data_IF_532563431964
#
_entry.id   IF_532563431964
#
_cell.length_a   1.000
_cell.length_b   1.000
_cell.length_c   1.000
_cell.angle_alpha   90.00
_cell.angle_beta   90.00
_cell.angle_gamma   90.00
#
_symmetry.space_group_name_H-M   'P 1'
#
loop_
_entity.id
_entity.type
_entity.pdbx_description
1 polymer ?
#
# COMPACT_ATOMS: atom_id res chain seq x y z
N UNK A 1 -7.69 16.08 -6.95
CA UNK A 1 -8.08 16.29 -8.07
C UNK A 1 -7.48 15.85 -9.11
N UNK A 2 -7.55 14.79 -10.25
CA UNK A 2 -6.73 14.85 -11.01
C UNK A 2 -6.33 15.70 -12.38
N UNK A 3 -5.65 16.52 -11.62
CA UNK A 3 -5.05 17.40 -12.92
C UNK A 3 -3.52 16.37 -13.74
N UNK A 4 -3.99 16.84 -14.55
CA UNK A 4 -3.24 16.32 -15.96
C UNK A 4 -1.63 16.35 -15.59
N UNK A 5 -1.47 17.41 -15.00
CA UNK A 5 0.53 17.17 -13.97
C UNK A 5 0.76 16.01 -12.80
N UNK A 6 -0.38 16.04 -12.61
CA UNK A 6 -0.76 14.78 -11.86
C UNK A 6 -0.71 13.81 -12.17
N UNK A 7 -1.22 13.46 -13.33
CA UNK A 7 -1.40 11.99 -13.81
C UNK A 7 0.13 11.69 -14.29
N UNK A 8 0.54 12.69 -14.70
CA UNK A 8 2.26 12.56 -15.22
C UNK A 8 2.95 12.42 -14.46
N UNK A 9 3.03 13.16 -13.31
CA UNK A 9 3.93 12.75 -12.09
C UNK A 9 3.72 11.58 -11.65
N UNK A 10 2.26 10.90 -11.66
CA UNK A 10 1.99 9.39 -11.12
C UNK A 10 2.77 8.50 -12.17
N UNK A 11 2.89 9.01 -13.36
CA UNK A 11 3.18 7.52 -14.38
C UNK A 11 4.34 7.76 -14.51
N UNK A 12 5.60 8.86 -13.97
CA UNK A 12 6.53 8.81 -13.92
C UNK A 12 7.45 8.15 -12.46
N UNK A 13 6.61 8.09 -10.83
CA UNK A 13 6.29 7.09 -9.99
C UNK A 13 6.18 5.63 -10.41
N UNK A 14 5.12 5.20 -11.25
CA UNK A 14 5.10 3.85 -11.88
C UNK A 14 6.45 3.48 -12.54
N UNK A 15 6.70 4.29 -13.46
CA UNK A 15 7.94 3.83 -14.20
C UNK A 15 7.46 3.47 -15.74
N UNK A 16 6.17 3.68 -15.90
CA UNK A 16 5.31 3.70 -17.30
C UNK A 16 6.25 4.12 -18.62
N UNK A 17 7.43 3.78 -19.09
CA UNK A 17 8.40 4.31 -19.92
C UNK A 17 7.47 4.76 -21.42
N UNK A 18 6.84 3.80 -21.61
CA UNK A 18 6.44 3.71 -22.92
C UNK A 18 4.76 4.63 -22.83
N UNK A 19 4.51 4.80 -21.93
CA UNK A 19 3.04 5.61 -21.35
C UNK A 19 3.60 7.09 -21.50
N UNK A 20 4.75 7.46 -20.66
CA UNK A 20 5.65 8.97 -20.71
C UNK A 20 5.93 8.99 -22.33
N UNK A 21 6.17 8.29 -22.93
CA UNK A 21 6.98 8.58 -24.15
C UNK A 21 5.83 8.97 -25.29
N UNK A 22 4.39 8.87 -24.82
CA UNK A 22 3.58 9.00 -25.56
C UNK A 22 2.61 10.09 -24.91
N UNK A 23 3.11 10.17 -23.86
CA UNK A 23 2.43 11.39 -23.23
C UNK A 23 1.20 12.23 -23.54
N UNK A 24 1.49 12.99 -25.13
CA UNK A 24 1.05 14.07 -25.19
C UNK A 24 -0.69 13.27 -26.16
N UNK A 25 -0.38 12.22 -27.22
CA UNK A 25 -1.35 11.19 -26.84
C UNK A 25 -2.67 10.54 -26.52
N UNK A 26 -2.14 10.76 -25.37
CA UNK A 26 -2.70 9.97 -23.87
C UNK A 26 -3.22 10.75 -22.85
N UNK A 27 -2.61 11.79 -22.67
CA UNK A 27 -3.06 12.70 -21.31
C UNK A 27 -4.25 13.03 -21.24
N UNK A 28 -5.10 13.15 -21.91
CA UNK A 28 -6.77 14.00 -21.89
C UNK A 28 -7.52 12.23 -21.95
N UNK A 29 -6.94 11.17 -22.37
CA UNK A 29 -7.73 9.43 -22.71
C UNK A 29 -8.39 9.39 -20.92
N UNK A 30 -9.57 9.46 -20.64
CA UNK A 30 -10.06 8.65 -19.72
C UNK A 30 -10.19 7.89 -19.10
N UNK A 31 -9.16 6.91 -19.66
CA UNK A 31 -8.67 5.59 -19.35
C UNK A 31 -7.06 5.82 -18.80
N UNK A 32 -6.56 6.77 -18.63
CA UNK A 32 -5.21 7.12 -17.69
C UNK A 32 -5.78 7.06 -16.48
N UNK A 33 -6.59 7.94 -16.04
CA UNK A 33 -6.67 8.14 -14.74
C UNK A 33 -6.86 6.66 -13.58
N UNK A 34 -8.17 5.57 -14.47
CA UNK A 34 -8.04 4.76 -13.52
C UNK A 34 -7.01 3.64 -13.89
N UNK A 35 -6.05 3.56 -15.42
CA UNK A 35 -5.17 2.70 -15.13
C UNK A 35 -3.63 2.68 -14.37
N UNK A 36 -3.21 4.29 -13.84
CA UNK A 36 -2.28 4.80 -12.65
C UNK A 36 -3.01 3.86 -11.88
N UNK A 37 -4.22 3.95 -11.27
CA UNK A 37 -5.14 4.03 -9.96
C UNK A 37 -4.77 1.97 -9.70
N UNK A 38 -5.11 1.60 -10.97
CA UNK A 38 -4.86 -0.17 -10.87
C UNK A 38 -3.69 -0.28 -10.35
N UNK A 39 -2.87 -0.08 -11.38
CA UNK A 39 -0.74 -0.08 -11.11
C UNK A 39 -0.90 0.32 -9.45
N UNK A 40 -1.26 1.49 -8.84
CA UNK A 40 -0.44 1.74 -7.72
C UNK A 40 -1.46 0.29 -6.73
N UNK A 41 -2.27 0.37 -6.80
CA UNK A 41 -3.09 -0.60 -5.92
C UNK A 41 -2.45 -1.99 -6.16
N UNK A 42 -1.75 -2.41 -7.08
CA UNK A 42 -1.81 -3.32 -7.58
C UNK A 42 -0.46 -3.90 -6.96
N UNK A 43 0.54 -2.68 -7.01
CA UNK A 43 1.81 -2.49 -6.72
C UNK A 43 1.88 -2.40 -5.13
N UNK A 44 0.97 -1.72 -4.52
CA UNK A 44 0.74 -1.82 -2.89
C UNK A 44 0.19 -3.20 -2.58
N UNK A 45 -0.79 -4.02 -3.25
CA UNK A 45 -0.84 -5.14 -3.07
C UNK A 45 0.30 -6.62 -2.87
N UNK A 46 0.52 -6.05 -4.06
CA UNK A 46 1.94 -7.18 -3.99
C UNK A 46 3.37 -6.21 -2.86
N UNK A 47 3.07 -5.78 -3.20
CA UNK A 47 4.74 -5.43 -1.75
C UNK A 47 3.84 -5.67 -0.16
N UNK A 48 2.50 -5.58 -0.29
CA UNK A 48 2.48 -5.95 1.09
C UNK A 48 2.44 -7.83 0.93
N UNK A 49 1.83 -8.30 0.30
CA UNK A 49 1.51 -9.72 0.27
C UNK A 49 3.17 -10.42 0.17
N UNK A 50 3.99 -9.77 -0.28
CA UNK A 50 5.42 -10.14 -0.42
C UNK A 50 6.05 -10.17 1.31
N UNK A 51 5.82 -8.75 1.95
CA UNK A 51 6.41 -8.77 2.74
C UNK A 51 5.62 -9.45 3.96
N UNK A 52 4.56 -10.16 3.89
CA UNK A 52 3.71 -10.45 4.83
C UNK A 52 4.64 -12.09 4.67
N UNK A 53 4.78 -12.90 3.83
CA UNK A 53 5.03 -14.06 3.07
C UNK A 53 6.54 -14.00 3.91
N UNK A 54 7.39 -12.98 3.88
CA UNK A 54 8.80 -12.89 3.95
C UNK A 54 8.97 -12.69 5.26
N UNK A 55 8.17 -12.02 5.76
CA UNK A 55 8.16 -12.09 7.68
C UNK A 55 7.80 -13.03 8.42
N UNK A 56 8.03 -14.15 7.59
CA UNK A 56 7.54 -15.30 8.60
C UNK A 56 6.76 -15.28 9.70
N UNK A 57 5.96 -14.86 9.85
CA UNK A 57 4.62 -14.05 10.86
C UNK A 57 4.12 -15.15 11.26
N UNK A 58 4.03 -15.93 12.07
CA UNK A 58 3.15 -17.20 12.57
C UNK A 58 1.82 -16.42 13.13
N UNK A 59 0.86 -17.58 13.06
CA UNK A 59 -0.35 -17.07 14.14
C UNK A 59 -0.13 -16.38 15.45
N UNK A 60 -0.59 -15.22 14.86
CA UNK A 60 -1.19 -13.96 16.37
C UNK A 60 -2.09 -14.84 17.03
N UNK A 61 -1.29 -14.90 18.36
CA UNK A 61 -2.42 -15.45 19.24
C UNK A 61 -3.20 -14.16 19.52
N UNK A 62 -4.53 -14.74 19.71
CA UNK A 62 -5.85 -13.47 20.13
C UNK A 62 -5.23 -12.46 21.61
N UNK A 63 -5.71 -11.69 21.34
CA UNK A 63 -5.68 -11.21 22.21
C UNK A 63 -5.85 -11.62 23.79
N UNK A 64 -6.30 -11.75 24.33
CA UNK A 64 -7.25 -12.92 25.19
C UNK A 64 -6.14 -13.69 25.33
N UNK A 65 -5.52 -14.64 24.89
CA UNK A 65 -3.96 -15.73 24.96
C UNK A 65 -2.64 -15.45 24.91
N UNK A 66 -2.55 -14.06 25.08
CA UNK A 66 -1.16 -12.89 25.18
C UNK A 66 -0.53 -13.10 26.44
N UNK A 67 0.53 -13.68 26.71
CA UNK A 67 0.72 -13.82 28.04
C UNK A 67 1.57 -12.43 28.54
N UNK A 68 0.34 -11.72 29.34
CA UNK A 68 0.79 -10.42 29.77
C UNK A 68 1.89 -10.58 30.83
N UNK A 69 2.51 -11.50 31.32
CA UNK A 69 3.77 -11.76 31.70
C UNK A 69 5.20 -11.03 31.17
N UNK A 70 4.84 -11.19 30.30
CA UNK A 70 5.73 -10.35 28.80
C UNK A 70 5.26 -9.84 28.15
N UNK A 71 5.69 -7.94 27.83
CA UNK A 71 7.02 -7.80 28.15
C UNK A 71 6.62 -6.99 29.79
N UNK A 72 7.89 -6.77 30.04
CA UNK A 72 7.87 -6.29 31.26
C UNK A 72 8.18 -4.69 31.61
N UNK A 73 7.87 -4.42 30.34
CA UNK A 73 7.09 -2.49 29.98
C UNK A 73 6.16 -2.82 28.69
N UNK A 74 5.22 -2.80 29.34
CA UNK A 74 3.63 -2.79 28.06
C UNK A 74 2.90 -2.55 29.17
N UNK A 75 1.85 -0.85 28.96
CA UNK A 75 0.82 -0.99 29.62
C UNK A 75 -0.17 -1.43 28.96
N UNK A 76 -0.88 -2.61 29.85
CA UNK A 76 -1.88 -3.74 29.39
C UNK A 76 -3.52 -3.34 28.95
N UNK A 77 -3.71 -1.99 30.29
CA UNK A 77 -4.94 -1.16 30.36
C UNK A 77 -5.24 -0.23 28.84
N UNK A 78 -3.55 0.67 28.65
CA UNK A 78 -3.58 1.23 27.13
C UNK A 78 -3.88 0.54 25.99
N UNK A 79 -3.34 -0.76 25.84
CA UNK A 79 -3.87 -1.61 25.02
C UNK A 79 -4.99 -2.13 24.58
N UNK A 80 -5.56 -2.53 26.17
CA UNK A 80 -7.13 -3.34 25.22
C UNK A 80 -8.11 -2.16 25.16
N UNK A 81 -7.80 -0.97 25.43
CA UNK A 81 -8.91 0.42 25.12
C UNK A 81 -8.62 0.33 23.88
N UNK A 82 -7.91 -0.09 23.35
CA UNK A 82 -7.77 0.52 21.71
C UNK A 82 -8.56 -0.64 20.90
N UNK A 83 -8.87 -1.84 21.54
CA UNK A 83 -9.79 -2.58 20.43
C UNK A 83 -11.24 -2.79 20.79
#
# INVERSE_FOLDING_TARGET
MNTPENLQSRTNALRLHGLLAHWPEVADAGWVAPLLQWEEEERSRRSLERRIRDARLGNFKPLCDFDWTWPTRCDRAAVEELM
#
